data_IF_849616215394
#
_entry.id   IF_849616215394
#
_cell.length_a   1.000
_cell.length_b   1.000
_cell.length_c   1.000
_cell.angle_alpha   90.00
_cell.angle_beta   90.00
_cell.angle_gamma   90.00
#
_symmetry.space_group_name_H-M   'P 1'
#
loop_
_entity.id
_entity.type
_entity.pdbx_description
1 polymer ?
#
# COMPACT_ATOMS: atom_id res chain seq x y z
N UNK A 1 14.99 -1.94 39.48
CA UNK A 1 15.13 -0.98 38.80
C UNK A 1 13.83 -1.34 37.53
N UNK A 2 13.04 -0.80 37.44
CA UNK A 2 12.07 -1.25 36.48
C UNK A 2 12.04 -0.13 35.49
N UNK A 3 12.89 -0.74 33.95
CA UNK A 3 12.81 0.30 33.03
C UNK A 3 11.44 0.79 32.64
N UNK A 4 11.11 1.81 32.28
CA UNK A 4 9.99 2.56 31.61
C UNK A 4 9.78 2.16 30.44
N UNK A 5 9.48 1.19 29.57
CA UNK A 5 8.98 1.25 28.03
C UNK A 5 8.28 2.72 27.86
N UNK A 6 8.68 3.56 26.76
CA UNK A 6 8.24 5.16 27.06
C UNK A 6 7.16 5.00 26.12
N UNK A 7 5.89 5.10 26.60
CA UNK A 7 4.71 5.50 26.13
C UNK A 7 4.65 6.41 25.00
N UNK A 8 5.58 6.61 24.41
CA UNK A 8 5.24 7.52 23.19
C UNK A 8 5.09 6.70 21.74
N UNK A 9 5.76 5.22 22.10
CA UNK A 9 5.78 4.32 20.96
C UNK A 9 4.51 3.59 21.02
N UNK A 10 3.84 3.52 21.82
CA UNK A 10 2.23 2.93 21.69
C UNK A 10 1.27 3.69 21.03
N UNK A 11 1.27 5.70 21.12
CA UNK A 11 0.59 6.49 20.46
C UNK A 11 0.83 6.68 18.76
N UNK A 12 1.90 6.20 18.62
CA UNK A 12 2.40 5.94 16.92
C UNK A 12 1.98 4.93 16.17
N UNK A 13 1.60 3.84 16.72
CA UNK A 13 0.59 2.40 15.95
C UNK A 13 -0.70 2.70 16.46
N UNK A 14 -1.13 3.34 17.68
CA UNK A 14 -2.51 3.90 17.58
C UNK A 14 -3.23 5.04 16.88
N UNK A 15 -1.94 5.83 16.31
CA UNK A 15 -2.23 6.78 15.61
C UNK A 15 -2.30 6.52 14.17
N UNK A 16 -1.25 5.64 13.72
CA UNK A 16 -1.60 4.64 12.12
C UNK A 16 -2.89 3.96 12.38
N UNK A 17 -3.30 2.68 13.49
CA UNK A 17 -4.36 2.39 13.48
C UNK A 17 -5.52 3.04 13.43
N UNK A 18 -5.70 4.41 13.93
CA UNK A 18 -6.77 5.33 14.08
C UNK A 18 -6.95 6.05 13.08
N UNK A 19 -5.82 6.56 12.42
CA UNK A 19 -5.29 7.08 10.78
C UNK A 19 -6.23 6.07 10.08
N UNK A 20 -6.02 5.30 9.91
CA UNK A 20 -6.78 3.96 9.12
C UNK A 20 -8.35 3.72 9.52
N UNK A 21 -8.52 4.30 11.01
CA UNK A 21 -9.75 4.25 11.45
C UNK A 21 -10.92 5.24 11.02
N UNK A 22 -10.49 6.67 11.11
CA UNK A 22 -10.63 7.91 11.25
C UNK A 22 -11.33 8.27 9.57
N UNK A 23 -10.28 7.77 8.44
CA UNK A 23 -10.76 7.23 7.12
C UNK A 23 -11.85 6.69 7.11
N UNK A 24 -12.23 5.72 8.32
CA UNK A 24 -13.66 5.02 8.04
C UNK A 24 -15.07 5.50 8.90
N UNK A 25 -14.59 6.37 9.82
CA UNK A 25 -15.74 6.93 10.41
C UNK A 25 -16.51 7.97 9.44
N UNK A 26 -16.13 8.80 8.40
CA UNK A 26 -16.37 9.95 7.91
C UNK A 26 -17.57 9.23 6.45
N UNK A 27 -17.25 8.12 6.74
CA UNK A 27 -17.96 6.99 5.33
C UNK A 27 -19.51 6.43 5.78
N UNK A 28 -19.35 6.97 7.12
CA UNK A 28 -20.99 6.01 7.92
C UNK A 28 -22.16 7.24 8.05
N UNK A 29 -22.32 8.50 7.91
CA UNK A 29 -23.21 9.36 7.85
C UNK A 29 -24.02 8.91 6.26
N UNK A 30 -25.26 7.43 6.68
CA UNK A 30 -25.86 7.33 5.78
C UNK A 30 -27.08 8.91 5.70
N UNK A 31 -27.43 8.71 4.01
CA UNK A 31 -28.35 9.40 3.81
C UNK A 31 -29.05 8.16 2.89
N UNK A 32 -30.18 7.60 3.19
CA UNK A 32 -31.43 6.34 2.27
C UNK A 32 -31.84 7.16 0.79
N UNK A 33 -31.52 6.10 0.32
CA UNK A 33 -32.05 6.14 -1.48
C UNK A 33 -33.91 5.65 -1.61
N UNK A 34 -34.48 6.50 -2.14
CA UNK A 34 -35.45 6.11 -2.72
C UNK A 34 -35.62 5.30 -4.24
N UNK A 35 -36.48 4.36 -4.05
CA UNK A 35 -36.62 3.53 -4.93
C UNK A 35 -36.77 4.18 -6.82
N UNK A 36 -36.40 3.38 -7.54
CA UNK A 36 -36.99 3.73 -8.93
C UNK A 36 -37.98 2.85 -9.46
N UNK A 37 -38.87 2.79 -10.32
CA UNK A 37 -39.92 2.41 -10.96
C UNK A 37 -39.02 2.15 -12.53
N UNK A 38 -40.17 0.89 -13.23
CA UNK A 38 -39.55 0.39 -14.64
C UNK A 38 -40.32 1.02 -15.45
N UNK A 39 -39.66 1.07 -16.52
CA UNK A 39 -40.66 1.24 -18.23
C UNK A 39 -39.66 0.63 -18.99
N UNK A 40 -40.66 0.40 -19.87
CA UNK A 40 -39.96 -0.77 -21.00
C UNK A 40 -40.19 0.11 -22.26
N UNK A 41 -39.18 -0.03 -23.43
CA UNK A 41 -39.43 0.01 -24.51
C UNK A 41 -38.51 -0.75 -25.81
N UNK A 42 -39.06 -1.24 -26.47
CA UNK A 42 -38.61 -2.20 -27.68
C UNK A 42 -38.70 -1.54 -29.03
N UNK A 43 -37.78 -2.52 -29.77
CA UNK A 43 -37.30 -2.50 -31.12
C UNK A 43 -36.20 -2.21 -31.93
N UNK A 44 -35.83 -2.08 -33.00
CA UNK A 44 -35.53 -3.74 -33.88
C UNK A 44 -34.12 -4.22 -34.80
N UNK A 45 -33.79 -4.88 -34.92
CA UNK A 45 -33.29 -5.37 -36.30
C UNK A 45 -32.95 -4.47 -37.20
N UNK A 46 -31.25 -4.88 -38.08
CA UNK A 46 -30.99 -5.44 -39.27
C UNK A 46 -29.88 -5.28 -39.21
N UNK A 47 -29.23 -6.59 -40.08
CA UNK A 47 -28.01 -6.74 -40.78
C UNK A 47 -27.95 -7.15 -42.09
N UNK A 48 -26.96 -6.95 -42.85
CA UNK A 48 -26.49 -7.58 -43.94
C UNK A 48 -24.94 -7.41 -44.06
N UNK A 49 -24.31 -8.94 -44.67
CA UNK A 49 -23.39 -8.94 -44.18
C UNK A 49 -21.92 -9.30 -45.95
N UNK A 50 -20.74 -8.69 -45.96
CA UNK A 50 -20.17 -9.47 -47.06
C UNK A 50 -18.54 -8.32 -46.39
N UNK A 51 -17.24 -9.33 -46.93
CA UNK A 51 -16.47 -10.51 -47.21
C UNK A 51 -15.33 -10.07 -47.26
N UNK A 52 -14.68 -11.29 -46.77
CA UNK A 52 -13.04 -11.40 -47.09
C UNK A 52 -12.44 -10.45 -48.10
N UNK A 53 -11.02 -10.66 -47.65
CA UNK A 53 -9.68 -10.64 -48.49
C UNK A 53 -8.44 -10.64 -47.19
N UNK A 54 -7.76 -12.14 -47.69
CA UNK A 54 -6.70 -12.74 -47.16
C UNK A 54 -5.78 -11.95 -48.44
N UNK A 55 -4.33 -11.25 -47.60
CA UNK A 55 -3.04 -11.20 -48.26
C UNK A 55 -1.97 -11.28 -47.09
N UNK A 56 -0.92 -12.17 -46.95
CA UNK A 56 0.37 -12.83 -46.29
C UNK A 56 1.34 -12.26 -46.55
N UNK A 57 2.22 -11.79 -46.16
CA UNK A 57 3.36 -11.54 -45.97
C UNK A 57 4.63 -10.97 -45.17
N UNK A 58 5.30 -12.02 -44.29
CA UNK A 58 6.72 -12.19 -43.87
C UNK A 58 7.08 -12.53 -45.06
N UNK A 59 8.85 -11.87 -45.04
CA UNK A 59 10.49 -11.78 -44.36
C UNK A 59 11.47 -10.92 -44.37
N UNK A 60 12.48 -11.04 -44.11
CA UNK A 60 13.48 -11.57 -42.36
C UNK A 60 14.22 -10.72 -42.19
N UNK A 61 15.45 -11.40 -41.61
CA UNK A 61 15.91 -9.96 -41.01
C UNK A 61 17.24 -9.93 -40.99
N UNK A 62 18.50 -8.96 -40.36
CA UNK A 62 19.60 -9.38 -39.81
C UNK A 62 20.43 -7.76 -39.91
N UNK A 63 21.18 -7.38 -39.02
CA UNK A 63 22.56 -7.03 -38.52
C UNK A 63 23.00 -5.39 -37.45
N UNK A 64 22.71 -6.50 -35.93
CA UNK A 64 24.33 -6.44 -35.71
C UNK A 64 24.90 -4.87 -36.04
N UNK A 65 25.36 -4.19 -35.11
CA UNK A 65 26.96 -3.61 -35.03
C UNK A 65 26.85 -2.81 -33.17
N UNK A 66 27.41 -3.59 -32.61
CA UNK A 66 28.57 -3.76 -31.63
C UNK A 66 29.60 -2.48 -31.90
N UNK A 67 28.93 -1.64 -30.37
CA UNK A 67 30.50 -0.33 -30.65
C UNK A 67 30.98 -1.27 -29.61
N UNK A 68 31.70 -1.67 -29.03
CA UNK A 68 33.34 -2.14 -27.69
C UNK A 68 33.95 -0.59 -28.68
N UNK A 69 34.38 0.46 -28.04
CA UNK A 69 35.80 0.73 -27.71
C UNK A 69 35.30 2.55 -26.97
N UNK A 70 36.25 2.70 -26.07
CA UNK A 70 37.76 1.77 -25.53
C UNK A 70 37.49 3.43 -24.35
N UNK A 71 38.12 2.89 -22.61
CA UNK A 71 38.51 4.04 -21.90
C UNK A 71 40.37 4.03 -22.61
N UNK A 72 40.08 5.14 -22.55
CA UNK A 72 41.68 5.42 -22.91
C UNK A 72 41.99 5.94 -21.26
N UNK A 73 43.36 5.01 -20.68
CA UNK A 73 43.91 5.16 -19.84
C UNK A 73 44.88 6.60 -19.91
N UNK A 74 45.22 7.35 -18.50
CA UNK A 74 46.40 7.55 -18.18
C UNK A 74 46.43 8.01 -16.82
N UNK A 75 47.45 7.56 -16.08
CA UNK A 75 48.12 7.76 -14.51
C UNK A 75 48.76 9.22 -14.67
N UNK A 76 48.95 9.41 -13.43
CA UNK A 76 49.96 9.64 -12.34
C UNK A 76 49.29 10.98 -11.42
N UNK A 77 49.37 10.74 -10.52
CA UNK A 77 50.44 10.14 -9.50
C UNK A 77 51.03 12.30 -8.71
N UNK A 78 50.67 11.76 -7.18
CA UNK A 78 51.63 12.76 -6.24
C UNK A 78 50.74 12.97 -4.88
N UNK A 79 51.21 12.57 -3.58
CA UNK A 79 51.23 12.94 -2.46
C UNK A 79 52.21 13.69 -1.59
N UNK A 80 52.21 13.90 -0.56
CA UNK A 80 51.11 14.29 0.50
C UNK A 80 51.56 15.29 1.41
N UNK A 81 49.78 16.20 2.29
CA UNK A 81 49.88 16.19 3.86
C UNK A 81 50.35 18.35 3.35
N UNK A 82 49.49 18.84 4.31
CA UNK A 82 49.13 18.90 5.56
C UNK A 82 47.83 20.08 6.09
N UNK A 83 47.43 20.00 7.34
CA UNK A 83 46.63 20.25 8.00
C UNK A 83 45.30 21.26 7.44
N UNK A 84 44.08 20.73 8.44
CA UNK A 84 42.99 21.55 9.18
C UNK A 84 42.14 22.17 8.39
N UNK A 85 41.13 22.24 7.84
CA UNK A 85 39.65 22.72 8.34
C UNK A 85 38.84 21.79 8.64
N UNK A 86 38.59 21.53 9.87
CA UNK A 86 37.36 20.77 10.78
C UNK A 86 36.42 20.89 10.30
N UNK A 87 35.80 20.28 9.34
CA UNK A 87 34.46 20.35 9.48
C UNK A 87 34.06 18.96 10.72
N UNK A 88 32.97 19.82 11.44
CA UNK A 88 32.23 19.57 12.30
C UNK A 88 31.15 18.73 11.53
N UNK A 89 31.28 17.96 10.83
CA UNK A 89 30.09 17.08 10.72
C UNK A 89 29.85 16.66 11.50
N UNK A 90 29.22 16.63 12.01
CA UNK A 90 27.92 15.99 13.61
C UNK A 90 28.11 14.58 12.97
N UNK A 91 28.51 13.61 13.33
CA UNK A 91 28.62 12.21 12.81
C UNK A 91 27.02 12.03 13.09
N UNK A 92 26.23 12.17 12.69
CA UNK A 92 24.75 11.56 12.36
C UNK A 92 24.75 10.34 12.42
N UNK A 93 24.38 8.95 13.09
CA UNK A 93 24.89 7.66 13.02
C UNK A 93 24.51 7.47 11.49
N UNK A 94 24.71 6.38 10.48
CA UNK A 94 24.27 6.35 9.40
C UNK A 94 22.67 6.30 9.28
N UNK A 95 22.09 7.23 8.94
CA UNK A 95 20.35 6.68 9.53
C UNK A 95 19.62 5.38 8.47
N UNK A 96 19.06 4.35 9.10
CA UNK A 96 18.69 2.98 8.71
C UNK A 96 18.47 2.99 7.04
N UNK A 97 19.20 1.67 6.74
CA UNK A 97 18.96 1.71 5.52
C UNK A 97 17.37 2.39 4.59
N UNK A 98 16.36 1.62 5.42
CA UNK A 98 14.82 2.00 5.12
C UNK A 98 14.96 3.56 4.87
N UNK A 99 15.21 4.31 5.67
CA UNK A 99 14.63 5.97 5.98
C UNK A 99 16.03 6.15 4.91
N UNK A 100 17.38 6.06 4.60
CA UNK A 100 18.17 6.15 3.50
C UNK A 100 17.32 6.22 2.01
N UNK A 101 17.13 4.61 1.77
CA UNK A 101 16.69 4.44 0.36
C UNK A 101 14.87 5.00 0.37
N UNK A 102 14.33 5.55 1.19
CA UNK A 102 13.01 6.18 0.68
C UNK A 102 13.21 7.82 0.51
N UNK A 103 14.34 8.31 1.18
CA UNK A 103 14.54 9.32 0.68
C UNK A 103 15.26 9.55 -0.41
N UNK A 104 15.20 8.93 -1.69
CA UNK A 104 15.31 9.21 -2.72
C UNK A 104 14.57 10.01 -3.37
N UNK A 105 14.64 10.53 -4.39
CA UNK A 105 14.13 11.42 -5.83
C UNK A 105 13.37 9.88 -6.42
N UNK A 106 13.90 9.26 -6.62
CA UNK A 106 13.50 8.00 -7.47
C UNK A 106 12.42 6.93 -6.77
N UNK A 107 12.59 6.71 -5.65
CA UNK A 107 11.36 6.05 -4.51
C UNK A 107 10.31 7.12 -4.24
N UNK A 108 10.07 8.41 -3.68
CA UNK A 108 9.15 9.75 -3.89
C UNK A 108 8.23 9.54 -5.19
N UNK A 109 9.08 9.52 -6.62
CA UNK A 109 8.29 9.47 -7.70
C UNK A 109 7.78 7.91 -7.75
N UNK A 110 8.54 6.90 -7.48
CA UNK A 110 7.91 5.37 -7.70
C UNK A 110 6.75 5.46 -6.87
N UNK A 111 6.58 5.76 -5.65
CA UNK A 111 4.90 5.97 -5.04
C UNK A 111 4.51 7.03 -5.46
N UNK A 112 4.56 8.26 -6.23
CA UNK A 112 3.66 9.25 -6.16
C UNK A 112 3.10 8.42 -7.83
N UNK A 113 3.39 7.24 -8.74
CA UNK A 113 3.44 6.62 -9.29
C UNK A 113 2.30 5.76 -9.27
N UNK A 114 2.33 5.35 -8.39
CA UNK A 114 1.84 4.06 -7.28
C UNK A 114 0.55 4.94 -6.87
N UNK A 115 0.62 5.96 -6.56
CA UNK A 115 -0.91 6.62 -5.48
C UNK A 115 -1.63 7.16 -6.92
N UNK A 116 -1.13 7.53 -8.38
CA UNK A 116 -1.90 7.92 -9.69
C UNK A 116 -2.70 6.64 -9.99
N UNK A 117 -1.67 5.40 -9.84
CA UNK A 117 -2.38 4.43 -10.41
C UNK A 117 -3.70 3.60 -9.60
N UNK A 118 -3.56 3.90 -8.05
CA UNK A 118 -4.46 3.85 -7.38
C UNK A 118 -5.65 4.44 -7.50
N UNK A 119 -5.63 5.54 -7.65
CA UNK A 119 -6.27 6.72 -7.69
C UNK A 119 -7.24 6.46 -9.49
N UNK A 120 -6.55 5.90 -10.36
CA UNK A 120 -7.20 5.62 -11.46
C UNK A 120 -7.89 4.04 -11.55
N UNK A 121 -7.42 3.02 -10.83
CA UNK A 121 -8.24 1.94 -10.59
C UNK A 121 -9.63 2.75 -9.51
N UNK A 122 -9.16 3.74 -8.32
CA UNK A 122 -10.74 3.87 -7.64
C UNK A 122 -11.70 4.23 -8.70
N UNK A 123 -10.87 5.56 -9.30
CA UNK A 123 -12.04 5.66 -10.71
C UNK A 123 -12.54 4.97 -11.20
N UNK A 124 -12.12 4.22 -12.01
CA UNK A 124 -12.42 3.21 -13.11
C UNK A 124 -11.64 1.41 -12.54
N UNK A 125 -12.38 0.29 -12.29
CA UNK A 125 -12.50 -0.54 -11.97
C UNK A 125 -11.60 -1.23 -12.74
N UNK A 126 -11.93 -1.25 -14.39
CA UNK A 126 -11.32 -2.34 -15.42
C UNK A 126 -10.09 -1.33 -15.65
N UNK A 127 -9.62 -0.61 -15.05
CA UNK A 127 -8.45 0.17 -15.37
C UNK A 127 -7.10 -0.93 -15.26
N UNK A 128 -6.98 -1.51 -13.98
CA UNK A 128 -5.91 -2.62 -13.26
C UNK A 128 -5.92 -3.46 -14.94
N UNK A 129 -7.26 -4.01 -15.25
CA UNK A 129 -7.33 -5.01 -16.41
C UNK A 129 -6.80 -4.39 -17.65
N UNK A 130 -6.99 -3.16 -17.81
CA UNK A 130 -6.79 -2.72 -19.07
C UNK A 130 -4.81 -2.40 -19.02
N UNK A 131 -4.43 -1.89 -17.77
CA UNK A 131 -3.15 -1.54 -17.57
C UNK A 131 -2.22 -3.09 -18.13
N UNK A 132 -3.01 -3.89 -17.16
CA UNK A 132 -2.31 -5.58 -17.08
C UNK A 132 -2.06 -5.89 -18.69
N UNK A 133 -3.45 -5.88 -19.35
CA UNK A 133 -3.62 -6.45 -20.73
C UNK A 133 -2.91 -5.64 -22.05
N UNK A 134 -2.26 -4.32 -21.55
CA UNK A 134 -1.73 -3.13 -22.57
C UNK A 134 -0.11 -3.54 -22.20
N UNK A 135 0.33 -4.34 -20.51
CA UNK A 135 1.67 -4.38 -20.59
C UNK A 135 2.24 -3.15 -19.99
N UNK A 136 1.47 -2.26 -19.23
CA UNK A 136 2.09 -0.48 -19.20
C UNK A 136 3.53 -0.69 -18.43
N UNK A 137 4.10 0.04 -18.93
CA UNK A 137 5.39 0.32 -18.65
C UNK A 137 5.74 1.14 -17.65
N UNK A 138 4.79 2.47 -17.92
CA UNK A 138 4.84 3.64 -16.70
C UNK A 138 4.42 3.35 -15.37
N UNK A 139 3.48 2.58 -15.18
CA UNK A 139 2.53 2.32 -13.49
C UNK A 139 2.63 0.98 -13.23
N UNK A 140 2.57 0.06 -14.01
CA UNK A 140 2.62 -1.51 -13.76
C UNK A 140 4.46 -1.19 -12.72
N UNK A 141 5.54 -1.27 -13.38
CA UNK A 141 6.45 -0.99 -12.60
C UNK A 141 6.64 -0.37 -11.35
N UNK A 142 5.89 0.47 -11.12
CA UNK A 142 6.37 1.60 -9.90
C UNK A 142 4.83 0.56 -8.54
N UNK A 143 3.78 -0.30 -9.30
CA UNK A 143 3.05 -0.71 -8.48
C UNK A 143 3.77 -2.28 -7.93
N UNK A 144 4.72 -2.76 -9.06
CA UNK A 144 5.34 -4.33 -8.29
C UNK A 144 6.55 -3.74 -7.55
N UNK A 145 6.83 -2.46 -7.22
CA UNK A 145 8.26 -2.30 -7.06
C UNK A 145 7.37 -2.44 -5.09
N UNK A 146 6.62 -1.43 -5.15
CA UNK A 146 5.75 -0.67 -3.59
C UNK A 146 5.28 -2.49 -2.97
N UNK A 147 4.34 -3.69 -3.96
CA UNK A 147 3.66 -4.90 -3.53
C UNK A 147 4.71 -5.61 -3.18
N UNK A 148 6.00 -5.53 -4.06
CA UNK A 148 7.33 -6.30 -3.33
C UNK A 148 7.62 -5.81 -2.14
N UNK A 149 8.13 -5.08 -2.00
CA UNK A 149 8.66 -4.12 -0.52
C UNK A 149 7.59 -4.20 0.70
N UNK A 150 6.46 -4.10 0.29
CA UNK A 150 5.29 -4.74 1.26
C UNK A 150 5.35 -6.41 1.79
N UNK A 151 5.63 -7.27 0.87
CA UNK A 151 5.72 -8.11 0.59
C UNK A 151 7.02 -9.02 1.44
N UNK A 152 8.05 -8.31 1.07
CA UNK A 152 9.66 -8.62 1.36
C UNK A 152 9.14 -8.55 2.61
N UNK A 153 8.71 -7.53 3.70
CA UNK A 153 8.41 -7.05 4.87
C UNK A 153 7.81 -7.76 5.54
N UNK A 154 6.84 -8.08 5.08
CA UNK A 154 5.87 -9.71 5.63
C UNK A 154 6.43 -10.84 5.77
N UNK A 155 7.53 -11.15 4.72
CA UNK A 155 8.16 -12.35 5.00
C UNK A 155 8.93 -12.34 6.09
N UNK A 156 9.50 -11.10 6.28
CA UNK A 156 10.85 -10.68 7.43
C UNK A 156 10.01 -11.32 8.68
N UNK A 157 8.61 -10.67 8.81
CA UNK A 157 8.13 -10.41 10.16
C UNK A 157 7.60 -12.02 10.83
N UNK A 158 7.57 -12.86 9.36
CA UNK A 158 7.11 -13.98 9.66
C UNK A 158 7.98 -15.04 10.23
N UNK A 159 9.18 -14.38 9.83
CA UNK A 159 10.74 -15.38 10.61
C UNK A 159 10.40 -15.27 11.90
N UNK A 160 9.86 -14.16 12.79
CA UNK A 160 9.69 -13.89 13.80
C UNK A 160 8.39 -14.31 14.66
N UNK A 161 7.70 -14.68 13.34
CA UNK A 161 6.26 -14.95 14.10
C UNK A 161 5.36 -16.17 13.81
N UNK A 162 5.36 -17.16 15.08
CA UNK A 162 4.50 -18.49 14.90
C UNK A 162 2.69 -18.00 14.61
N UNK A 163 2.47 -18.33 13.40
CA UNK A 163 0.71 -17.80 13.34
C UNK A 163 0.21 -19.15 12.77
N UNK A 164 -0.67 -19.95 13.95
CA UNK A 164 -1.64 -20.41 13.79
C UNK A 164 -2.51 -20.39 11.89
N UNK A 165 -3.00 -21.38 11.37
CA UNK A 165 -3.47 -21.15 9.94
C UNK A 165 -4.64 -20.24 9.74
N UNK A 166 -5.58 -20.44 10.90
CA UNK A 166 -6.90 -20.53 11.29
C UNK A 166 -6.39 -18.68 11.77
N UNK A 167 -5.26 -18.00 12.45
CA UNK A 167 -5.52 -16.89 12.99
C UNK A 167 -4.53 -16.20 11.72
N UNK A 168 -3.61 -16.57 10.65
CA UNK A 168 -2.98 -16.24 9.81
C UNK A 168 -4.04 -15.68 8.63
N UNK A 169 -5.06 -16.49 8.59
CA UNK A 169 -6.34 -16.39 7.24
C UNK A 169 -7.11 -15.28 7.82
N UNK A 170 -7.45 -15.04 9.14
CA UNK A 170 -8.56 -14.03 9.75
C UNK A 170 -7.75 -13.41 9.57
N UNK A 171 -6.14 -13.11 9.58
CA UNK A 171 -5.48 -11.32 9.47
C UNK A 171 -5.17 -11.24 8.07
N UNK A 172 -5.32 -12.06 7.48
CA UNK A 172 -5.23 -11.49 5.10
C UNK A 172 -6.96 -11.78 4.86
N UNK A 173 -7.77 -11.91 5.38
CA UNK A 173 -9.25 -11.71 4.97
C UNK A 173 -9.71 -10.49 5.48
N UNK A 174 -9.14 -10.00 7.08
CA UNK A 174 -10.53 -9.07 7.33
C UNK A 174 -9.72 -7.49 7.79
N UNK A 175 -9.99 -6.57 7.19
CA UNK A 175 -8.75 -5.58 6.96
C UNK A 175 -8.92 -4.08 8.07
N UNK A 176 -9.84 -5.23 9.02
CA UNK A 176 -9.76 -4.34 10.50
C UNK A 176 -9.24 -4.86 11.41
N UNK A 177 -8.29 -4.63 12.73
CA UNK A 177 -8.00 -5.36 13.63
C UNK A 177 -8.05 -4.26 14.59
N UNK A 178 -8.60 -4.82 15.64
CA UNK A 178 -8.47 -3.83 17.61
C UNK A 178 -8.07 -5.36 18.53
N UNK A 179 -7.53 -4.85 19.37
CA UNK A 179 -7.00 -5.44 20.49
C UNK A 179 -7.28 -4.85 21.29
N UNK A 180 -7.73 -6.56 21.85
CA UNK A 180 -8.53 -6.63 23.29
C UNK A 180 -7.85 -6.96 24.43
N UNK A 181 -7.47 -5.82 25.35
CA UNK A 181 -6.56 -6.05 26.36
C UNK A 181 -7.11 -6.14 27.82
N UNK A 182 -7.83 -7.30 28.36
CA UNK A 182 -8.13 -7.64 29.85
C UNK A 182 -7.54 -7.36 30.62
N UNK A 183 -7.07 -6.21 31.52
CA UNK A 183 -6.46 -5.99 32.45
C UNK A 183 -7.39 -6.72 33.59
N UNK A 184 -7.14 -8.15 34.01
CA UNK A 184 -7.94 -8.84 35.19
C UNK A 184 -7.02 -8.29 36.39
N UNK A 185 -7.05 -7.57 36.81
CA UNK A 185 -7.18 -7.29 38.45
C UNK A 185 -8.14 -8.37 39.53
N UNK A 186 -7.73 -9.57 39.05
CA UNK A 186 -8.33 -10.73 39.74
C UNK A 186 -7.72 -11.61 40.78
N UNK A 187 -7.84 -11.51 42.09
CA UNK A 187 -6.97 -12.20 43.41
C UNK A 187 -6.68 -13.66 42.93
N UNK A 188 -6.65 -14.20 41.88
CA UNK A 188 -6.24 -14.82 41.35
C UNK A 188 -4.87 -15.30 40.46
N UNK A 189 -3.73 -15.75 40.32
CA UNK A 189 -2.82 -15.48 39.65
C UNK A 189 -3.06 -16.54 38.40
N UNK A 190 -3.71 -15.58 37.38
CA UNK A 190 -3.91 -15.59 36.01
C UNK A 190 -3.47 -14.84 35.14
N UNK A 191 -2.64 -15.19 34.04
CA UNK A 191 -1.81 -14.41 33.06
C UNK A 191 -2.62 -13.54 32.42
N UNK A 192 -2.57 -12.75 32.24
CA UNK A 192 -3.37 -11.90 31.30
C UNK A 192 -2.99 -12.19 29.82
N UNK A 193 -4.60 -12.68 29.36
CA UNK A 193 -4.78 -13.01 27.95
C UNK A 193 -4.71 -11.96 27.69
N UNK A 194 -4.35 -11.58 26.42
CA UNK A 194 -4.82 -10.65 25.47
C UNK A 194 -5.13 -11.68 24.34
N UNK A 195 -5.90 -10.18 23.22
CA UNK A 195 -7.02 -11.08 22.30
C UNK A 195 -6.88 -9.79 21.06
N UNK A 196 -6.73 -10.47 20.44
CA UNK A 196 -7.34 -9.83 18.77
C UNK A 196 -8.48 -9.80 17.99
N UNK A 197 -9.41 -9.20 17.80
CA UNK A 197 -10.24 -9.45 16.91
C UNK A 197 -10.47 -8.59 15.56
N UNK A 198 -10.74 -9.24 14.66
CA UNK A 198 -10.42 -9.29 13.48
C UNK A 198 -11.85 -8.53 12.67
N UNK A 199 -12.09 -7.48 12.17
CA UNK A 199 -13.37 -6.82 11.70
C UNK A 199 -13.53 -6.67 10.76
N UNK A 200 -14.46 -5.59 9.79
CA UNK A 200 -14.60 -4.93 8.84
C UNK A 200 -15.13 -6.15 7.89
N UNK A 201 -15.27 -5.84 6.17
CA UNK A 201 -16.10 -6.86 5.55
C UNK A 201 -14.43 -7.39 4.73
N UNK A 202 -14.29 -8.72 4.33
CA UNK A 202 -13.41 -9.17 2.96
C UNK A 202 -13.66 -8.23 2.08
N UNK A 203 -12.48 -8.51 1.58
CA UNK A 203 -12.29 -8.06 -0.10
C UNK A 203 -11.71 -8.85 -1.27
N UNK A 204 -11.39 -8.53 -2.21
CA UNK A 204 -10.94 -8.75 -3.31
C UNK A 204 -9.33 -8.42 -3.20
N UNK A 205 -8.50 -9.19 -3.20
CA UNK A 205 -7.21 -8.52 -3.32
C UNK A 205 -6.49 -8.04 -4.55
N UNK A 206 -7.21 -8.49 -5.92
CA UNK A 206 -7.12 -8.23 -7.06
C UNK A 206 -7.52 -7.00 -7.38
N UNK A 207 -9.10 -7.19 -7.13
CA UNK A 207 -9.87 -5.95 -7.72
C UNK A 207 -9.85 -4.81 -6.10
N UNK A 208 -9.53 -4.83 -5.29
CA UNK A 208 -9.58 -3.73 -4.19
C UNK A 208 -11.13 -3.90 -3.80
N UNK A 209 -12.11 -4.40 -3.99
CA UNK A 209 -13.75 -4.40 -4.12
C UNK A 209 -13.68 -5.06 -2.19
N UNK A 210 -14.44 -4.60 -1.87
CA UNK A 210 -15.24 -5.07 -0.71
C UNK A 210 -16.08 -6.03 -0.68
N UNK A 211 -16.21 -7.19 -0.78
CA UNK A 211 -17.22 -8.50 -0.16
C UNK A 211 -18.62 -7.95 0.11
N UNK A 212 -19.38 -8.06 -0.48
CA UNK A 212 -20.90 -8.21 -0.10
C UNK A 212 -21.38 -10.00 0.98
N UNK A 213 -20.18 -10.68 1.00
CA UNK A 213 -20.27 -12.00 1.25
C UNK A 213 -19.76 -11.48 2.82
N UNK A 214 -20.74 -12.16 3.58
CA UNK A 214 -20.76 -12.17 4.95
C UNK A 214 -20.58 -13.87 5.47
N UNK A 215 -19.09 -14.08 5.74
CA UNK A 215 -18.65 -15.08 6.15
C UNK A 215 -18.84 -14.96 8.10
N UNK A 216 -18.82 -16.07 7.95
CA UNK A 216 -18.79 -16.62 9.60
C UNK A 216 -17.92 -17.52 9.84
N UNK A 217 -16.89 -16.45 10.34
CA UNK A 217 -15.62 -17.40 10.93
C UNK A 217 -15.09 -17.10 11.98
N UNK A 218 -14.29 -17.59 12.81
CA UNK A 218 -13.45 -17.09 14.03
C UNK A 218 -12.85 -15.74 14.00
N UNK A 219 -13.34 -14.92 14.50
CA UNK A 219 -12.96 -13.36 14.70
C UNK A 219 -11.99 -12.91 15.63
N UNK A 220 -12.28 -13.98 16.59
CA UNK A 220 -11.82 -13.21 18.06
C UNK A 220 -10.23 -15.00 18.34
N UNK A 221 -9.20 -14.42 18.57
CA UNK A 221 -7.84 -15.08 18.66
C UNK A 221 -7.52 -14.82 20.16
N UNK A 222 -7.13 -15.57 21.07
CA UNK A 222 -6.21 -15.10 22.60
C UNK A 222 -5.02 -15.20 21.52
N UNK A 223 -3.84 -14.46 21.74
CA UNK A 223 -2.83 -13.93 21.73
C UNK A 223 -1.60 -13.94 22.72
N UNK A 224 0.11 -13.69 22.30
CA UNK A 224 0.59 -13.77 23.23
C UNK A 224 1.18 -12.29 23.02
N UNK A 225 0.75 -11.70 24.40
CA UNK A 225 1.02 -9.74 24.13
C UNK A 225 2.22 -9.40 23.78
N UNK A 226 3.61 -9.87 24.11
CA UNK A 226 4.86 -9.25 23.80
C UNK A 226 4.75 -9.57 22.18
N UNK A 227 4.17 -10.45 21.60
CA UNK A 227 3.89 -10.64 19.96
C UNK A 227 3.15 -9.68 18.76
N UNK A 228 1.84 -9.11 20.01
CA UNK A 228 0.69 -7.96 19.54
C UNK A 228 1.21 -6.89 18.24
N UNK A 229 2.64 -6.48 19.02
CA UNK A 229 3.06 -5.62 17.65
C UNK A 229 3.41 -6.08 16.72
N UNK A 230 4.15 -7.16 16.51
CA UNK A 230 4.23 -8.12 14.91
C UNK A 230 3.29 -8.34 14.43
N UNK A 231 1.83 -8.91 14.90
CA UNK A 231 0.71 -9.13 14.81
C UNK A 231 0.07 -8.18 13.71
N UNK A 232 0.10 -6.95 14.59
CA UNK A 232 -0.39 -5.52 13.66
C UNK A 232 0.27 -5.06 12.89
N UNK A 233 1.74 -5.10 12.54
CA UNK A 233 2.81 -4.65 11.58
C UNK A 233 2.40 -5.71 10.50
N UNK A 234 2.15 -7.06 10.57
CA UNK A 234 1.86 -7.99 10.04
C UNK A 234 0.66 -7.54 9.01
N UNK A 235 -0.52 -7.33 9.86
CA UNK A 235 -1.67 -6.89 9.36
C UNK A 235 -1.87 -5.78 8.48
N UNK A 236 -1.29 -4.42 8.99
CA UNK A 236 -1.27 -3.63 8.33
C UNK A 236 -0.18 -3.30 6.75
N UNK A 237 1.21 -4.18 6.89
CA UNK A 237 1.28 -4.71 5.40
C UNK A 237 0.71 -5.40 4.54
N UNK A 238 -0.16 -6.09 4.98
CA UNK A 238 -1.15 -6.81 4.23
C UNK A 238 -1.87 -6.18 3.75
N UNK A 239 -2.52 -5.35 4.39
CA UNK A 239 -3.71 -4.74 3.78
C UNK A 239 -3.32 -2.83 3.51
N UNK A 240 -1.98 -2.90 3.19
CA UNK A 240 -2.20 -0.99 3.35
C UNK A 240 -2.21 -1.32 1.63
N UNK A 241 -1.93 -1.43 0.78
CA UNK A 241 -2.59 -1.40 -0.16
C UNK A 241 -4.34 -1.08 -0.66
N UNK A 242 -4.91 -1.90 0.38
CA UNK A 242 -6.31 -1.73 0.09
C UNK A 242 -6.81 -0.62 0.75
N UNK A 243 -6.34 0.23 2.27
CA UNK A 243 -6.40 0.71 2.45
C UNK A 243 -6.15 2.28 2.58
N UNK A 244 -5.37 2.18 1.50
CA UNK A 244 -4.38 3.24 0.37
C UNK A 244 -5.15 3.48 -0.66
N UNK A 245 -6.14 2.72 -1.36
CA UNK A 245 -7.08 2.81 -1.95
C UNK A 245 -8.10 2.99 -1.53
N UNK A 246 -9.07 2.91 -0.33
CA UNK A 246 -10.11 3.63 0.12
C UNK A 246 -9.79 4.84 0.65
N UNK A 247 -8.47 5.18 0.99
CA UNK A 247 -8.04 7.19 0.88
C UNK A 247 -8.02 7.60 -0.16
N UNK A 248 -7.71 7.22 -1.36
CA UNK A 248 -8.14 7.37 -2.78
C UNK A 248 -9.35 7.59 -2.97
N UNK A 249 -10.30 7.13 -2.62
CA UNK A 249 -11.62 6.87 -2.84
C UNK A 249 -12.36 8.05 -1.76
N UNK A 250 -11.54 8.41 -1.03
CA UNK A 250 -11.98 9.82 -0.52
C UNK A 250 -11.83 10.89 -1.05
N UNK A 251 -10.51 11.05 -1.10
CA UNK A 251 -9.83 11.61 -2.10
C UNK A 251 -10.18 12.42 -3.10
N UNK A 252 -10.86 11.55 -3.99
CA UNK A 252 -11.49 11.67 -5.20
C UNK A 252 -13.11 12.07 -4.55
N UNK A 253 -13.68 11.48 -3.69
CA UNK A 253 -15.14 12.02 -3.14
C UNK A 253 -15.28 13.49 -3.08
N UNK A 254 -13.78 13.92 -2.36
CA UNK A 254 -13.57 15.84 -1.99
C UNK A 254 -13.48 16.21 -3.08
N UNK A 255 -12.42 15.61 -3.95
CA UNK A 255 -12.16 16.45 -5.70
C UNK A 255 -13.67 16.83 -6.02
N UNK A 256 -14.38 15.32 -6.36
CA UNK A 256 -15.76 15.84 -6.66
C UNK A 256 -16.55 16.84 -6.54
N UNK A 257 -17.00 16.77 -5.28
CA UNK A 257 -18.16 17.74 -4.25
C UNK A 257 -17.56 19.00 -4.17
N UNK A 258 -16.03 19.36 -4.74
CA UNK A 258 -15.64 20.70 -5.43
C UNK A 258 -15.93 20.94 -7.06
N UNK A 259 -16.37 20.37 -7.45
CA UNK A 259 -15.76 20.61 -8.97
C UNK A 259 -16.91 19.60 -9.54
N UNK A 260 -18.05 19.86 -9.94
CA UNK A 260 -18.76 19.54 -11.06
C UNK A 260 -18.54 19.27 -12.49
N UNK A 261 -18.90 17.89 -13.33
CA UNK A 261 -18.88 17.27 -14.30
C UNK A 261 -17.02 17.35 -14.70
N UNK A 262 -15.77 17.16 -13.92
CA UNK A 262 -15.04 16.49 -14.15
C UNK A 262 -14.86 15.35 -15.02
N UNK A 263 -14.07 14.87 -15.80
CA UNK A 263 -13.65 13.96 -16.64
C UNK A 263 -13.13 13.04 -15.33
N UNK A 264 -12.68 11.73 -15.79
CA UNK A 264 -12.07 11.30 -14.77
C UNK A 264 -10.14 11.33 -14.95
N UNK A 265 -9.49 11.44 -15.91
CA UNK A 265 -8.21 12.34 -16.00
C UNK A 265 -8.09 13.57 -15.32
N UNK A 266 -9.01 14.03 -15.38
CA UNK A 266 -9.09 16.02 -14.44
C UNK A 266 -9.22 15.57 -13.19
N UNK A 267 -9.88 14.21 -12.72
CA UNK A 267 -10.08 14.00 -11.67
C UNK A 267 -8.94 13.48 -10.65
N UNK A 268 -8.15 12.29 -11.75
CA UNK A 268 -6.80 11.86 -11.44
C UNK A 268 -5.64 13.04 -11.23
N UNK A 269 -5.56 13.56 -12.31
CA UNK A 269 -4.25 15.04 -11.81
C UNK A 269 -4.83 16.25 -10.44
N UNK A 270 -6.34 16.03 -10.52
CA UNK A 270 -6.78 17.18 -9.46
C UNK A 270 -6.09 16.46 -8.08
N UNK A 271 -6.61 14.83 -7.91
CA UNK A 271 -5.88 14.42 -6.73
C UNK A 271 -4.12 14.47 -6.59
N UNK A 272 -3.69 14.38 -7.74
CA UNK A 272 -2.17 13.85 -7.76
C UNK A 272 -1.53 15.37 -7.75
N UNK A 273 -2.45 16.52 -7.83
CA UNK A 273 -2.09 18.06 -7.55
C UNK A 273 -1.87 18.20 -5.87
N UNK A 274 -2.45 17.61 -5.48
CA UNK A 274 -2.02 17.48 -3.69
C UNK A 274 -1.34 16.77 -3.50
N UNK A 275 -0.07 17.81 -3.38
CA UNK A 275 1.23 17.19 -3.34
C UNK A 275 1.57 17.05 -1.53
N UNK A 276 0.66 17.78 -0.66
CA UNK A 276 1.03 17.43 0.82
C UNK A 276 0.11 16.04 0.87
N UNK A 277 -1.10 16.04 0.31
CA UNK A 277 -1.96 14.68 0.43
C UNK A 277 -1.03 13.30 0.29
N UNK A 278 -0.30 13.09 -0.80
CA UNK A 278 1.06 12.15 -1.60
C UNK A 278 2.20 11.90 -0.37
N UNK A 279 2.61 13.43 -0.03
CA UNK A 279 4.17 13.09 0.76
C UNK A 279 3.41 12.86 2.29
N UNK A 280 2.46 13.23 2.75
CA UNK A 280 1.87 12.47 4.03
C UNK A 280 1.79 11.21 3.64
N UNK A 281 1.29 10.53 2.84
CA UNK A 281 0.88 9.12 2.52
C UNK A 281 2.25 8.61 2.57
N UNK A 282 3.76 9.08 2.10
CA UNK A 282 4.59 8.32 1.45
C UNK A 282 5.53 8.60 2.74
N UNK A 283 5.39 9.53 3.55
CA UNK A 283 5.59 9.57 5.27
C UNK A 283 5.43 8.29 5.95
N UNK A 284 3.87 8.24 6.17
CA UNK A 284 3.64 6.74 6.53
C UNK A 284 3.48 5.79 6.41
N UNK A 285 4.06 5.60 5.03
CA UNK A 285 4.62 4.60 4.16
C UNK A 285 5.98 4.41 4.76
N UNK A 286 6.83 4.94 4.91
CA UNK A 286 8.01 5.31 5.39
C UNK A 286 8.42 4.44 6.78
N UNK A 287 7.67 5.54 7.38
CA UNK A 287 7.29 4.87 9.18
C UNK A 287 7.03 3.45 8.79
N UNK A 288 5.79 3.16 8.66
CA UNK A 288 6.08 1.90 8.58
C UNK A 288 6.67 0.58 8.18
N UNK A 289 7.38 0.84 7.59
CA UNK A 289 8.80 -0.10 6.87
C UNK A 289 9.57 0.01 8.15
N UNK A 290 10.02 1.49 8.93
CA UNK A 290 10.73 1.17 9.36
C UNK A 290 10.75 0.43 10.88
N UNK A 291 9.12 0.58 11.23
CA UNK A 291 8.77 0.23 12.48
C UNK A 291 8.90 -1.15 11.90
N UNK A 292 8.84 -2.13 11.33
CA UNK A 292 9.12 -3.32 10.39
C UNK A 292 10.68 -3.79 11.06
N UNK A 293 11.45 -2.64 10.48
CA UNK A 293 12.83 -2.65 10.77
C UNK A 293 13.81 -3.16 11.93
N UNK A 294 12.82 -2.08 12.97
CA UNK A 294 13.36 -2.04 14.43
C UNK A 294 12.86 -3.51 14.70
N UNK A 295 11.61 -3.93 14.54
CA UNK A 295 11.21 -5.14 15.24
C UNK A 295 11.79 -6.55 14.41
N UNK A 296 12.66 -6.47 13.61
CA UNK A 296 13.70 -7.75 13.40
C UNK A 296 14.51 -7.24 12.59
N UNK A 297 15.51 -6.28 13.71
CA UNK A 297 16.68 -5.77 13.79
C UNK A 297 17.16 -6.55 15.11
#
# INVERSE_FOLDING_TARGET
MSECVPKSQEVSLHKLAELFRRSLVIAVKHSDPPTPKTTTTKASSMKPKGKQLKVKAEPPPKKRKKWKEEFSSSQSDSSPEVHSSSNDEEFDPPAPFVTRFLNTRAMKETFKSYMELLVSIALDPDTMQALEKSNDELLLPHMKKIDSMLNDNRKRLLLNLHLDQSFKNALERFPELTIITRDSKAKSGGSAVSKIKMNGKAYNKKTLRTSKTTIKSAQEFAVDPEKIQLYSLYHSLHHYKYHVYLICKDEISSVQKKNEDLGQEEIVQLCMKNVKWVEDLFEKFGELLNHVQQKCS
#
